data_IF_621605594477
#
_entry.id   IF_621605594477
#
_cell.length_a   1.000
_cell.length_b   1.000
_cell.length_c   1.000
_cell.angle_alpha   90.00
_cell.angle_beta   90.00
_cell.angle_gamma   90.00
#
_symmetry.space_group_name_H-M   'P 1'
#
loop_
_entity.id
_entity.type
_entity.pdbx_description
1 polymer ?
#
# COMPACT_ATOMS: atom_id res chain seq x y z
N UNK A 1 13.39 -4.99 -1.37
CA UNK A 1 12.26 -5.22 -2.02
C UNK A 1 10.49 -4.98 -1.55
N UNK A 2 10.00 -4.21 -0.89
CA UNK A 2 8.96 -4.49 0.52
C UNK A 2 7.97 -3.36 0.18
N UNK A 3 6.97 -3.45 0.58
CA UNK A 3 6.12 -2.11 0.56
C UNK A 3 4.88 -3.03 1.70
N UNK A 4 5.10 -1.98 2.96
CA UNK A 4 4.51 -2.04 4.39
C UNK A 4 3.09 -1.22 4.24
N UNK A 5 2.26 -1.83 4.40
CA UNK A 5 0.89 -1.56 4.83
C UNK A 5 0.36 -1.11 6.05
N UNK A 6 0.56 -0.18 7.20
CA UNK A 6 -0.03 -0.04 8.65
C UNK A 6 -1.38 0.53 8.62
N UNK A 7 -2.36 -0.21 9.70
CA UNK A 7 -3.65 0.51 10.34
C UNK A 7 -4.55 0.26 9.04
N UNK A 8 -4.33 -0.65 8.56
CA UNK A 8 -5.87 -0.68 7.08
C UNK A 8 -6.60 -1.68 8.32
N UNK A 9 -7.94 -1.85 8.34
CA UNK A 9 -8.92 -2.37 8.85
C UNK A 9 -9.60 -3.37 8.40
N UNK A 10 -9.65 -4.82 8.82
CA UNK A 10 -10.51 -5.48 7.72
C UNK A 10 -11.72 -5.52 8.47
N UNK A 11 -13.01 -6.49 7.38
CA UNK A 11 -14.66 -6.22 7.66
C UNK A 11 -14.82 -6.96 9.05
N UNK A 12 -13.87 -7.35 9.82
CA UNK A 12 -13.85 -8.05 11.38
C UNK A 12 -13.79 -6.76 12.00
N UNK A 13 -13.35 -5.69 12.15
CA UNK A 13 -12.57 -4.26 12.62
C UNK A 13 -11.83 -4.38 13.38
N UNK A 14 -11.09 -5.38 13.05
CA UNK A 14 -9.23 -6.01 13.29
C UNK A 14 -8.47 -5.06 12.63
N UNK A 15 -7.69 -4.13 13.45
CA UNK A 15 -6.21 -3.65 12.61
C UNK A 15 -5.21 -4.54 12.16
N UNK A 16 -5.04 -4.51 10.51
CA UNK A 16 -4.12 -5.51 10.18
C UNK A 16 -2.76 -4.62 10.05
N UNK A 17 -1.70 -5.50 9.79
CA UNK A 17 -0.26 -5.33 8.91
C UNK A 17 -0.28 -6.05 7.62
N UNK A 18 -0.11 -5.32 6.45
CA UNK A 18 -0.12 -5.94 5.48
C UNK A 18 1.55 -5.88 4.89
N UNK A 19 2.14 -6.57 4.31
CA UNK A 19 3.28 -6.50 3.58
C UNK A 19 3.45 -7.61 2.36
N UNK A 20 3.84 -6.47 1.42
CA UNK A 20 4.20 -6.89 0.15
C UNK A 20 5.52 -7.34 -0.46
N UNK A 21 5.60 -8.43 -1.12
CA UNK A 21 7.38 -8.70 -0.87
C UNK A 21 7.81 -8.98 -1.98
N UNK A 22 8.63 -8.14 -2.73
CA UNK A 22 8.60 -9.14 -4.52
C UNK A 22 10.00 -9.70 -4.26
N UNK A 23 10.49 -10.75 -4.77
CA UNK A 23 11.13 -11.89 -4.75
C UNK A 23 11.65 -11.96 -6.47
N UNK A 24 12.25 -11.17 -7.35
CA UNK A 24 13.03 -11.17 -8.72
C UNK A 24 13.75 -11.91 -9.26
N UNK A 25 14.18 -12.83 -8.06
CA UNK A 25 14.87 -14.22 -8.30
C UNK A 25 13.99 -15.36 -8.19
N UNK A 26 12.87 -15.35 -7.77
CA UNK A 26 11.33 -16.17 -8.13
C UNK A 26 10.62 -15.65 -8.61
N UNK A 27 10.74 -14.52 -9.26
CA UNK A 27 9.64 -13.89 -10.03
C UNK A 27 8.10 -13.60 -9.71
N UNK A 28 8.03 -13.21 -8.46
CA UNK A 28 6.91 -13.50 -7.80
C UNK A 28 6.87 -12.67 -6.91
N UNK A 29 5.45 -11.59 -6.64
CA UNK A 29 4.89 -11.07 -5.88
C UNK A 29 4.20 -11.59 -4.73
N UNK A 30 4.67 -11.89 -3.40
CA UNK A 30 4.07 -12.24 -1.75
C UNK A 30 3.11 -11.28 -1.16
N UNK A 31 1.89 -11.72 -0.39
CA UNK A 31 1.57 -10.85 0.05
C UNK A 31 1.22 -12.11 1.90
N UNK A 32 1.41 -11.09 3.17
CA UNK A 32 1.94 -11.68 3.88
C UNK A 32 0.56 -10.53 4.83
N UNK A 33 -0.53 -10.95 5.86
CA UNK A 33 -1.36 -10.09 6.52
C UNK A 33 -0.85 -10.78 8.14
N UNK A 34 -0.92 -9.74 9.08
CA UNK A 34 -0.94 -9.83 10.67
C UNK A 34 -1.98 -9.00 11.09
N UNK A 35 -2.32 -9.53 11.65
CA UNK A 35 -3.77 -9.05 12.91
C UNK A 35 -2.75 -8.46 14.00
N UNK A 36 -3.28 -7.23 14.59
CA UNK A 36 -3.10 -6.88 15.55
C UNK A 36 -4.14 -7.39 16.92
N UNK A 37 -3.48 -7.92 18.00
CA UNK A 37 -1.72 -7.27 18.06
C UNK A 37 -1.07 -8.77 17.93
N UNK A 38 -0.93 -9.70 16.92
CA UNK A 38 -0.15 -10.64 16.96
C UNK A 38 1.63 -9.93 16.30
N UNK A 39 2.62 -10.48 17.47
CA UNK A 39 4.04 -10.03 16.92
C UNK A 39 4.76 -11.12 16.33
N UNK A 40 4.05 -11.70 15.85
CA UNK A 40 4.67 -12.72 14.40
C UNK A 40 3.76 -13.03 13.31
N UNK A 41 4.88 -12.69 12.15
CA UNK A 41 4.26 -12.41 10.81
C UNK A 41 3.27 -13.14 10.12
N UNK A 42 2.36 -13.26 9.80
CA UNK A 42 1.32 -14.03 9.05
C UNK A 42 2.18 -14.72 8.03
N UNK A 43 1.74 -15.95 7.39
CA UNK A 43 2.17 -16.45 6.58
C UNK A 43 1.83 -15.88 5.30
N UNK A 44 2.97 -16.09 4.49
CA UNK A 44 3.08 -15.03 2.97
C UNK A 44 2.15 -15.75 1.62
N UNK A 45 1.38 -15.06 0.99
CA UNK A 45 1.24 -15.96 0.23
C UNK A 45 1.24 -15.47 -1.28
N UNK A 46 1.49 -16.35 -2.29
CA UNK A 46 2.01 -15.28 -3.57
C UNK A 46 0.88 -14.99 -4.48
N UNK A 47 0.68 -13.73 -5.17
CA UNK A 47 -0.31 -12.75 -5.85
C UNK A 47 0.01 -12.86 -7.13
N UNK A 48 1.01 -12.75 -7.55
CA UNK A 48 1.97 -12.39 -8.77
C UNK A 48 3.17 -13.49 -8.92
N UNK A 49 3.03 -14.02 -10.52
CA UNK A 49 4.02 -14.73 -10.66
C UNK A 49 4.24 -14.71 -12.30
N UNK A 50 5.20 -15.38 -12.46
CA UNK A 50 6.12 -14.97 -13.82
C UNK A 50 6.31 -13.38 -14.30
N UNK A 51 6.74 -12.75 -12.92
CA UNK A 51 7.01 -11.49 -12.81
C UNK A 51 8.66 -11.43 -13.69
N UNK A 52 8.91 -10.22 -14.52
CA UNK A 52 10.09 -10.17 -15.70
C UNK A 52 11.09 -8.85 -14.69
N UNK A 53 12.40 -8.43 -14.69
CA UNK A 53 13.00 -7.24 -14.29
C UNK A 53 12.24 -6.17 -15.45
N UNK A 54 12.11 -5.03 -14.29
CA UNK A 54 11.58 -4.03 -14.98
C UNK A 54 12.34 -3.35 -15.86
N UNK A 55 11.78 -2.80 -17.23
CA UNK A 55 12.82 -2.01 -18.67
C UNK A 55 13.60 -0.45 -17.34
N UNK A 56 14.59 -1.10 -18.20
CA UNK A 56 16.10 0.50 -17.22
C UNK A 56 16.42 -0.22 -15.96
N UNK A 57 15.65 -1.10 -15.59
CA UNK A 57 16.37 -1.50 -14.00
C UNK A 57 15.62 -0.40 -13.16
N UNK A 58 13.96 -0.35 -13.37
CA UNK A 58 13.34 0.45 -13.11
C UNK A 58 12.80 -0.45 -11.26
N UNK A 59 13.10 0.24 -9.94
CA UNK A 59 12.77 -0.78 -9.07
C UNK A 59 11.18 -0.90 -8.69
N UNK A 60 11.02 -1.85 -8.36
CA UNK A 60 9.49 -2.29 -8.77
C UNK A 60 8.42 -1.83 -7.11
N UNK A 61 9.11 -1.59 -6.14
CA UNK A 61 8.42 -0.71 -5.41
C UNK A 61 9.49 0.73 -4.85
N UNK A 62 8.57 2.18 -5.72
CA UNK A 62 9.53 3.05 -5.95
C UNK A 62 8.97 4.39 -5.03
N UNK A 63 10.06 4.39 -3.67
CA UNK A 63 9.09 5.53 -2.74
C UNK A 63 9.58 6.60 -2.62
N UNK A 64 8.08 8.00 -2.34
CA UNK A 64 8.32 9.76 -2.66
C UNK A 64 8.90 9.85 -1.49
N UNK A 65 9.61 10.74 -1.03
CA UNK A 65 9.65 11.35 0.34
C UNK A 65 9.21 12.73 0.52
N UNK A 66 8.56 13.10 1.21
CA UNK A 66 8.18 14.84 1.08
C UNK A 66 8.66 15.18 2.65
N UNK A 67 9.41 16.12 3.19
CA UNK A 67 9.77 16.40 4.54
C UNK A 67 8.53 17.16 4.78
N UNK A 68 8.74 17.79 6.72
CA UNK A 68 7.45 18.59 6.92
C UNK A 68 8.47 19.17 7.07
N UNK A 69 7.65 20.80 7.35
CA UNK A 69 8.12 22.05 7.83
C UNK A 69 9.80 21.56 9.13
N UNK A 70 9.69 20.72 9.82
CA UNK A 70 10.30 20.35 10.88
C UNK A 70 11.51 19.90 10.32
N UNK A 71 11.47 19.19 9.16
CA UNK A 71 12.76 18.30 8.94
C UNK A 71 12.40 16.78 8.69
N UNK A 72 11.26 16.02 9.51
CA UNK A 72 11.28 14.54 9.22
C UNK A 72 10.02 14.40 7.94
N UNK A 73 10.85 13.12 7.42
CA UNK A 73 10.77 12.93 6.32
C UNK A 73 9.27 11.65 6.02
N UNK A 74 8.49 11.76 5.49
CA UNK A 74 7.47 10.92 5.12
C UNK A 74 7.19 10.26 3.97
N UNK A 75 7.26 8.77 4.12
CA UNK A 75 7.13 8.32 2.53
C UNK A 75 5.30 8.38 2.05
N UNK A 76 5.22 9.41 1.07
CA UNK A 76 3.38 9.83 0.89
C UNK A 76 2.99 9.11 -0.24
N UNK A 77 3.64 8.44 -1.39
CA UNK A 77 3.34 7.81 -2.60
C UNK A 77 4.50 6.64 -2.82
N UNK A 78 3.88 5.38 -3.39
CA UNK A 78 4.77 4.26 -3.65
C UNK A 78 4.14 4.33 -5.37
N UNK A 79 5.03 3.91 -5.96
CA UNK A 79 5.06 3.40 -7.34
C UNK A 79 5.31 2.09 -7.63
N UNK A 80 4.19 1.61 -7.55
CA UNK A 80 4.38 0.10 -8.11
C UNK A 80 4.57 0.02 -9.36
N UNK A 81 5.83 -0.52 -9.61
CA UNK A 81 6.04 -1.10 -11.16
C UNK A 81 6.46 -2.68 -11.60
N UNK A 82 5.51 -3.23 -12.49
CA UNK A 82 5.46 -4.42 -12.62
C UNK A 82 5.84 -5.33 -13.99
N UNK A 83 6.46 -5.66 -14.56
CA UNK A 83 6.91 -6.37 -15.56
C UNK A 83 6.16 -8.10 -15.60
N UNK A 84 4.86 -8.20 -15.80
CA UNK A 84 4.63 -9.78 -16.10
C UNK A 84 4.71 -10.34 -17.72
N UNK A 85 4.77 -11.41 -17.82
CA UNK A 85 4.98 -12.52 -18.96
C UNK A 85 4.20 -13.18 -18.93
N UNK A 86 3.97 -13.55 -20.44
CA UNK A 86 2.32 -14.47 -20.49
C UNK A 86 3.03 -15.53 -20.02
N UNK A 87 1.53 -16.81 -19.49
CA UNK A 87 1.80 -18.05 -19.23
C UNK A 87 2.70 -19.14 -20.09
N UNK A 88 1.46 -18.53 -21.40
CA UNK A 88 2.14 -19.55 -22.77
C UNK A 88 2.40 -18.62 -24.24
N UNK A 89 3.26 -19.50 -24.75
CA UNK A 89 3.59 -18.46 -25.86
C UNK A 89 2.54 -18.05 -26.62
N UNK A 90 2.18 -16.68 -27.58
CA UNK A 90 1.73 -16.17 -28.50
C UNK A 90 1.23 -17.43 -29.59
N UNK A 91 -0.22 -17.70 -29.83
CA UNK A 91 -0.24 -18.61 -30.73
C UNK A 91 0.25 -18.20 -32.24
N UNK A 92 0.06 -16.66 -32.78
CA UNK A 92 0.91 -16.42 -33.74
C UNK A 92 2.55 -16.52 -33.99
N UNK A 93 2.81 -15.91 -32.84
CA UNK A 93 4.38 -15.44 -32.93
C UNK A 93 5.29 -16.29 -32.33
N UNK A 94 4.93 -17.64 -31.51
CA UNK A 94 5.31 -18.48 -31.21
C UNK A 94 6.07 -17.89 -30.32
N UNK A 95 5.94 -16.52 -29.21
CA UNK A 95 6.95 -15.88 -28.33
C UNK A 95 6.17 -15.78 -27.15
N UNK A 96 6.88 -15.70 -25.39
CA UNK A 96 6.35 -14.86 -24.58
C UNK A 96 6.06 -13.16 -25.15
N UNK A 97 4.81 -12.92 -24.50
CA UNK A 97 4.47 -11.27 -24.39
C UNK A 97 4.66 -11.05 -23.21
N UNK A 98 5.52 -9.48 -22.48
CA UNK A 98 5.86 -9.16 -21.52
C UNK A 98 4.52 -7.43 -21.69
N UNK A 99 4.32 -7.63 -20.92
CA UNK A 99 3.78 -6.25 -20.36
C UNK A 99 4.03 -5.37 -18.82
N UNK A 100 4.82 -4.51 -19.15
CA UNK A 100 4.75 -3.43 -17.93
C UNK A 100 3.86 -2.82 -17.58
N UNK A 101 3.47 -2.44 -16.24
CA UNK A 101 2.11 -1.80 -15.90
C UNK A 101 2.40 -0.75 -14.46
N UNK A 102 2.00 0.58 -14.14
CA UNK A 102 2.75 1.15 -13.05
C UNK A 102 1.39 1.80 -12.84
N UNK A 103 1.45 2.08 -11.38
CA UNK A 103 0.11 2.32 -10.52
C UNK A 103 0.83 2.87 -9.15
N UNK A 104 0.38 4.88 -9.40
CA UNK A 104 0.90 5.29 -7.80
C UNK A 104 -0.30 5.23 -7.08
N UNK A 105 0.47 4.87 -5.90
CA UNK A 105 -0.38 4.80 -4.73
C UNK A 105 -0.41 5.67 -3.49
N UNK A 106 -1.58 6.36 -3.13
CA UNK A 106 -0.98 7.68 -2.42
C UNK A 106 -1.54 6.94 -0.62
N UNK A 107 -1.16 7.50 0.64
CA UNK A 107 -0.94 6.87 1.68
C UNK A 107 -1.57 8.09 2.52
N UNK A 108 -3.70 8.23 2.06
CA UNK A 108 -3.87 9.26 2.65
C UNK A 108 -3.31 9.30 4.18
N UNK A 109 -3.76 8.39 5.11
CA UNK A 109 -3.47 8.02 6.79
C UNK A 109 -1.66 9.26 7.18
N UNK A 110 -0.94 8.75 5.88
CA UNK A 110 0.38 9.46 6.00
C UNK A 110 0.48 11.14 5.75
N UNK A 111 0.09 11.32 4.30
CA UNK A 111 -0.43 12.70 3.72
C UNK A 111 -0.96 13.29 4.95
N UNK A 112 -2.55 13.07 5.45
CA UNK A 112 -2.84 14.02 6.90
C UNK A 112 -2.09 13.66 8.16
N UNK A 113 -1.19 12.85 8.55
CA UNK A 113 -0.02 12.73 10.11
C UNK A 113 0.92 14.03 9.23
N UNK A 114 0.98 13.62 7.99
CA UNK A 114 2.00 14.81 7.52
C UNK A 114 1.68 16.34 7.56
N UNK A 115 0.62 16.62 7.32
CA UNK A 115 -0.44 17.89 7.64
C UNK A 115 -0.29 18.44 8.89
N UNK A 116 -0.52 17.70 9.33
CA UNK A 116 -0.90 17.91 11.12
C UNK A 116 0.86 18.02 11.63
N UNK A 117 1.52 17.57 11.52
CA UNK A 117 3.23 17.76 11.66
C UNK A 117 3.65 19.00 10.92
N UNK A 118 2.77 19.60 10.29
CA UNK A 118 3.46 20.50 9.42
C UNK A 118 2.33 21.80 10.23
N UNK A 119 2.17 21.50 11.39
CA UNK A 119 1.02 22.40 12.33
C UNK A 119 1.20 21.99 13.82
N UNK A 120 2.08 21.42 13.96
CA UNK A 120 2.69 20.51 15.49
C UNK A 120 1.30 19.71 16.23
N UNK A 121 0.44 19.59 15.41
CA UNK A 121 -0.50 18.73 16.15
C UNK A 121 -0.57 17.48 16.20
N UNK A 122 -0.30 17.26 17.65
CA UNK A 122 0.37 16.03 17.67
C UNK A 122 -0.76 14.57 18.21
N UNK A 123 -2.34 15.03 18.42
CA UNK A 123 -2.77 14.48 18.46
C UNK A 123 -3.91 14.50 17.23
N UNK A 124 -3.96 13.26 16.44
CA UNK A 124 -5.19 13.21 15.65
C UNK A 124 -5.88 12.07 15.82
N UNK A 125 -7.80 12.34 16.22
CA UNK A 125 -8.57 11.28 16.28
C UNK A 125 -9.10 11.43 15.15
N UNK A 126 -9.21 10.43 14.52
CA UNK A 126 -9.63 10.20 12.98
C UNK A 126 -11.09 9.76 13.54
N UNK A 127 -12.14 11.20 13.07
CA UNK A 127 -13.61 10.45 13.16
C UNK A 127 -13.96 9.26 12.84
N UNK A 128 -14.37 8.22 13.68
CA UNK A 128 -15.70 7.55 12.92
C UNK A 128 -17.02 7.43 13.59
N UNK A 129 -17.67 7.69 12.32
CA UNK A 129 -19.30 7.94 12.46
C UNK A 129 -19.94 6.81 12.32
N UNK A 130 -20.81 6.67 13.62
CA UNK A 130 -21.82 5.49 13.95
C UNK A 130 -22.88 6.16 13.28
N UNK A 131 -23.33 4.95 12.54
CA UNK A 131 -24.61 5.41 11.70
C UNK A 131 -25.39 3.66 12.11
N UNK A 132 -26.57 4.26 13.21
CA UNK A 132 -27.44 2.66 13.58
C UNK A 132 -26.20 2.30 14.54
N UNK A 133 -26.42 0.66 14.29
CA UNK A 133 -25.25 -0.20 14.87
C UNK A 133 -24.06 -0.67 13.65
N UNK A 134 -23.46 0.49 12.70
CA UNK A 134 -22.74 0.06 12.08
C UNK A 134 -21.87 1.57 11.74
N UNK A 135 -20.25 0.78 12.41
CA UNK A 135 -19.58 1.76 12.25
C UNK A 135 -18.70 2.13 10.65
N UNK A 136 -19.38 3.42 10.15
CA UNK A 136 -18.76 3.73 8.78
C UNK A 136 -17.68 4.60 8.84
N UNK A 137 -16.57 4.63 8.36
CA UNK A 137 -15.29 5.49 8.00
C UNK A 137 -15.94 6.34 7.15
N UNK A 138 -15.82 7.39 7.23
CA UNK A 138 -16.39 8.67 6.22
C UNK A 138 -14.89 9.31 5.25
N UNK A 139 -14.79 9.12 3.92
CA UNK A 139 -13.41 10.02 3.72
C UNK A 139 -14.12 11.28 2.95
N UNK A 140 -14.87 11.63 3.74
CA UNK A 140 -15.31 13.04 3.44
C UNK A 140 -14.73 14.36 5.05
N UNK A 141 -14.45 15.37 4.64
CA UNK A 141 -13.87 16.38 5.92
C UNK A 141 -15.40 16.29 6.72
N UNK A 142 -14.91 16.27 7.95
CA UNK A 142 -15.56 16.42 8.96
C UNK A 142 -17.05 17.16 8.95
N UNK A 143 -18.23 16.71 9.06
CA UNK A 143 -19.53 18.14 9.51
C UNK A 143 -19.32 18.27 11.11
N UNK A 144 -18.94 19.23 11.40
CA UNK A 144 -19.12 19.43 12.35
C UNK A 144 -20.64 19.57 12.85
N UNK A 145 -21.47 18.97 13.60
CA UNK A 145 -22.82 19.24 14.39
C UNK A 145 -22.55 20.46 15.19
N UNK A 146 -23.04 21.76 15.23
CA UNK A 146 -22.57 22.99 16.66
C UNK A 146 -24.34 22.03 16.57
N UNK A 147 -24.59 22.67 18.12
CA UNK A 147 -25.32 21.83 19.61
C UNK A 147 -26.92 21.89 19.43
#
# INVERSE_FOLDING_TARGET
>A
NQLQIFGDINGDGILQYVEYTYDPAAGTLSRSITPYPDTVQGPARVLLRNLQPNPGGTDFFQYYLKPDNFGKTYRTEVTVTATTQTESPDPETKQYRTMTSSLVLTARNVLSARDLANNRLTDRIQTMTKTGDTCSWSILPAQFCTP
#
